data_IF_963251689139
#
_entry.id   IF_963251689139
#
_cell.length_a   1.000
_cell.length_b   1.000
_cell.length_c   1.000
_cell.angle_alpha   90.00
_cell.angle_beta   90.00
_cell.angle_gamma   90.00
#
_symmetry.space_group_name_H-M   'P 1'
#
loop_
_entity.id
_entity.type
_entity.pdbx_description
1 polymer ?
#
# COMPACT_ATOMS: atom_id res chain seq x y z
N UNK A 1 -9.00 -14.15 -4.73
CA UNK A 1 -10.86 -13.79 -4.48
C UNK A 1 -11.03 -12.83 -6.02
N UNK A 2 -10.54 -11.66 -6.50
CA UNK A 2 -11.04 -10.68 -7.40
C UNK A 2 -11.11 -12.16 -8.36
N UNK A 3 -9.98 -12.92 -8.78
CA UNK A 3 -10.59 -13.88 -9.93
C UNK A 3 -11.49 -14.39 -10.48
N UNK A 4 -11.84 -15.21 -8.91
CA UNK A 4 -13.37 -15.78 -8.80
C UNK A 4 -14.55 -15.35 -8.87
N UNK A 5 -14.37 -13.97 -8.76
CA UNK A 5 -15.25 -12.59 -9.10
C UNK A 5 -15.15 -12.49 -10.69
N UNK A 6 -14.44 -12.23 -11.55
CA UNK A 6 -13.87 -11.84 -12.66
C UNK A 6 -14.75 -13.31 -13.45
N UNK A 7 -14.65 -14.43 -13.40
CA UNK A 7 -15.47 -15.72 -13.99
C UNK A 7 -17.00 -15.52 -13.90
N UNK A 8 -17.41 -14.73 -13.25
CA UNK A 8 -18.98 -14.68 -13.25
C UNK A 8 -19.20 -13.14 -14.03
N UNK A 9 -18.59 -12.61 -14.90
CA UNK A 9 -18.70 -12.14 -15.61
C UNK A 9 -17.83 -11.81 -17.20
N UNK A 10 -17.47 -13.22 -17.84
CA UNK A 10 -16.52 -13.73 -18.65
C UNK A 10 -15.48 -12.40 -18.82
N UNK A 11 -15.04 -12.58 -17.65
CA UNK A 11 -13.59 -11.53 -18.20
C UNK A 11 -12.40 -12.07 -18.59
N UNK A 12 -11.55 -12.37 -19.45
CA UNK A 12 -10.39 -13.03 -19.68
C UNK A 12 -9.61 -12.48 -18.57
N UNK A 13 -8.61 -12.93 -18.19
CA UNK A 13 -7.43 -12.43 -16.97
C UNK A 13 -6.28 -12.96 -17.49
N UNK A 14 -5.19 -11.56 -17.44
CA UNK A 14 -4.32 -11.93 -17.59
C UNK A 14 -3.10 -11.64 -16.36
N UNK A 15 -2.66 -12.37 -16.05
CA UNK A 15 -1.60 -11.60 -14.81
C UNK A 15 -0.09 -11.79 -14.83
N UNK A 16 0.70 -10.83 -14.09
CA UNK A 16 2.00 -11.13 -14.02
C UNK A 16 2.60 -11.00 -12.26
N UNK A 17 3.23 -11.65 -12.11
CA UNK A 17 3.72 -11.93 -11.11
C UNK A 17 5.24 -12.43 -11.18
N UNK A 18 5.76 -12.20 -9.67
CA UNK A 18 7.48 -12.23 -9.68
C UNK A 18 7.55 -13.78 -8.86
N UNK A 19 6.43 -14.32 -8.82
CA UNK A 19 6.19 -16.10 -8.58
C UNK A 19 5.53 -16.90 -9.28
N UNK A 20 6.60 -17.23 -9.83
CA UNK A 20 6.07 -18.78 -10.90
C UNK A 20 5.04 -19.22 -10.51
N UNK A 21 5.18 -19.59 -8.55
CA UNK A 21 4.07 -20.70 -8.00
C UNK A 21 3.09 -19.83 -7.51
N UNK A 22 3.01 -18.18 -7.60
CA UNK A 22 2.11 -17.65 -7.50
C UNK A 22 0.24 -18.20 -7.34
N UNK A 23 -0.15 -18.45 -6.27
CA UNK A 23 -1.68 -18.75 -6.15
C UNK A 23 -2.59 -18.95 -7.66
N UNK A 24 -2.72 -17.67 -8.14
CA UNK A 24 -3.54 -17.01 -9.00
C UNK A 24 -3.08 -17.79 -10.30
N UNK A 25 -1.79 -18.47 -10.48
CA UNK A 25 -1.39 -19.08 -11.74
C UNK A 25 -2.35 -20.00 -12.13
N UNK A 26 -3.00 -20.67 -11.48
CA UNK A 26 -3.87 -21.87 -11.64
C UNK A 26 -5.44 -21.57 -11.76
N UNK A 27 -5.33 -20.07 -11.87
CA UNK A 27 -6.94 -19.61 -11.53
C UNK A 27 -7.08 -18.66 -12.37
N UNK A 28 -5.88 -17.84 -13.46
CA UNK A 28 -6.09 -16.91 -14.28
C UNK A 28 -6.54 -17.62 -15.23
N UNK A 29 -6.66 -16.74 -17.01
CA UNK A 29 -6.68 -17.07 -18.01
C UNK A 29 -5.11 -17.43 -18.94
N UNK A 30 -4.48 -16.49 -17.90
CA UNK A 30 -3.08 -16.38 -18.65
C UNK A 30 -1.76 -15.91 -17.41
N UNK A 31 -0.85 -16.91 -17.72
CA UNK A 31 -0.11 -16.16 -16.52
C UNK A 31 1.56 -16.04 -16.86
N UNK A 32 2.00 -14.71 -16.76
CA UNK A 32 3.47 -14.07 -17.13
C UNK A 32 3.89 -14.53 -15.94
N UNK A 33 5.41 -15.04 -15.73
CA UNK A 33 6.38 -14.57 -14.93
C UNK A 33 7.27 -13.63 -15.05
N UNK A 34 7.25 -13.07 -14.30
CA UNK A 34 8.16 -11.55 -14.67
C UNK A 34 8.66 -10.66 -13.23
N UNK A 35 9.76 -9.57 -13.55
CA UNK A 35 9.70 -8.68 -12.10
C UNK A 35 8.69 -8.05 -12.48
N UNK A 36 7.81 -7.15 -11.58
CA UNK A 36 7.31 -6.44 -11.35
C UNK A 36 7.51 -5.03 -11.37
N UNK A 37 8.81 -5.14 -10.68
CA UNK A 37 9.98 -3.60 -10.96
C UNK A 37 11.09 -3.31 -12.34
N UNK A 38 11.09 -4.65 -13.27
CA UNK A 38 11.58 -4.27 -14.41
C UNK A 38 10.60 -3.85 -15.72
N UNK A 39 11.04 -1.93 -16.10
CA UNK A 39 10.62 -1.41 -17.21
C UNK A 39 10.33 -1.98 -18.11
N UNK A 40 10.62 -2.61 -18.76
CA UNK A 40 10.15 -3.80 -20.16
C UNK A 40 9.19 -4.74 -19.82
N UNK A 41 9.37 -5.52 -18.98
CA UNK A 41 8.80 -6.54 -18.26
C UNK A 41 7.16 -5.82 -18.26
N UNK A 42 6.76 -5.31 -17.03
CA UNK A 42 5.57 -3.94 -17.05
C UNK A 42 5.08 -4.17 -17.75
N UNK A 43 5.63 -3.15 -19.21
CA UNK A 43 5.36 -2.36 -20.18
C UNK A 43 4.76 -3.47 -21.31
N UNK A 44 5.33 -4.38 -21.61
CA UNK A 44 5.89 -5.35 -22.82
C UNK A 44 4.34 -6.18 -21.70
N UNK A 45 3.94 -6.58 -20.33
CA UNK A 45 2.71 -7.10 -20.04
C UNK A 45 1.35 -5.89 -20.64
N UNK A 46 1.57 -4.68 -20.02
CA UNK A 46 0.39 -3.95 -20.55
C UNK A 46 0.62 -3.48 -21.89
N UNK A 47 1.10 -4.00 -23.17
CA UNK A 47 0.57 -4.24 -24.26
C UNK A 47 -0.47 -5.25 -24.76
N UNK A 48 -0.79 -6.15 -23.38
CA UNK A 48 -1.45 -7.12 -24.43
C UNK A 48 -2.31 -7.47 -23.88
N UNK A 49 -2.99 -5.94 -22.50
CA UNK A 49 -4.47 -6.02 -22.36
C UNK A 49 -4.76 -4.66 -22.74
N UNK A 50 -6.30 -4.61 -21.90
CA UNK A 50 -7.04 -3.72 -22.35
C UNK A 50 -7.12 -2.31 -21.37
N UNK A 51 -7.43 -3.37 -20.18
CA UNK A 51 -7.34 -2.21 -18.35
C UNK A 51 -6.52 -3.07 -17.41
N UNK A 52 -5.81 -2.31 -17.09
CA UNK A 52 -4.61 -3.15 -16.02
C UNK A 52 -4.98 -2.50 -14.68
N UNK A 53 -5.06 -3.66 -13.89
CA UNK A 53 -5.23 -3.36 -12.28
C UNK A 53 -4.04 -3.38 -11.41
N UNK A 54 -3.98 -2.71 -10.27
CA UNK A 54 -2.34 -2.99 -9.55
C UNK A 54 -3.14 -3.91 -8.17
N UNK A 55 -2.71 -5.13 -7.52
CA UNK A 55 -2.76 -5.87 -6.63
C UNK A 55 -1.44 -5.38 -5.80
N UNK A 56 -0.97 -5.49 -6.00
CA UNK A 56 0.86 -5.37 -5.63
C UNK A 56 0.95 -4.21 -5.86
N UNK A 57 1.46 -2.96 -4.77
CA UNK A 57 1.75 -1.19 -4.98
C UNK A 57 2.98 -1.28 -4.96
N UNK A 58 4.43 -2.27 -5.49
CA UNK A 58 5.60 -2.48 -5.65
C UNK A 58 5.93 -2.76 -7.10
N UNK A 59 4.94 -1.85 -7.98
CA UNK A 59 5.14 -2.19 -9.65
C UNK A 59 6.09 -1.12 -9.97
N UNK A 60 6.71 -0.96 -11.58
CA UNK A 60 7.27 0.27 -12.01
C UNK A 60 6.32 1.20 -12.73
N UNK A 61 6.66 2.11 -12.04
CA UNK A 61 5.64 3.36 -12.29
C UNK A 61 6.22 3.84 -13.08
N UNK A 62 7.24 3.88 -13.72
CA UNK A 62 7.50 4.66 -14.86
C UNK A 62 6.89 4.33 -16.10
N UNK A 63 6.98 2.69 -16.55
CA UNK A 63 6.19 1.64 -17.14
C UNK A 63 4.84 2.05 -17.25
N UNK A 64 4.32 1.88 -16.49
CA UNK A 64 2.53 2.46 -16.06
C UNK A 64 2.53 4.05 -16.81
N UNK A 65 3.11 4.78 -16.49
CA UNK A 65 3.20 6.25 -16.51
C UNK A 65 3.14 6.49 -18.38
N UNK A 66 3.91 5.36 -18.86
CA UNK A 66 4.32 5.21 -20.30
C UNK A 66 2.68 4.60 -20.61
N UNK A 67 2.42 3.55 -20.67
CA UNK A 67 1.43 2.62 -20.77
C UNK A 67 0.06 3.62 -20.86
N UNK A 68 -0.01 4.30 -19.53
CA UNK A 68 -1.21 5.44 -19.66
C UNK A 68 -1.21 6.37 -20.44
N UNK A 69 -0.24 7.00 -21.16
CA UNK A 69 0.16 7.71 -21.90
C UNK A 69 0.05 7.39 -23.24
N UNK A 70 0.19 6.15 -23.62
CA UNK A 70 -0.61 5.47 -24.82
C UNK A 70 -1.56 4.82 -24.85
N UNK A 71 -2.59 5.03 -23.73
CA UNK A 71 -4.13 5.21 -23.42
C UNK A 71 -4.67 4.06 -22.98
N UNK A 72 -3.84 3.15 -22.44
CA UNK A 72 -3.93 1.79 -21.33
C UNK A 72 -4.84 2.68 -20.32
N UNK A 73 -5.93 2.08 -20.15
CA UNK A 73 -6.75 2.22 -18.63
C UNK A 73 -6.24 1.93 -17.80
N UNK A 74 -5.51 2.67 -16.90
CA UNK A 74 -4.90 1.83 -15.13
C UNK A 74 -5.43 1.88 -14.05
N UNK A 75 -5.90 1.22 -13.22
CA UNK A 75 -6.40 1.65 -11.82
C UNK A 75 -5.73 0.68 -10.74
N UNK A 76 -5.55 1.37 -9.97
CA UNK A 76 -5.35 2.83 -9.55
C UNK A 76 -4.08 3.58 -10.81
N UNK A 77 -4.35 4.84 -10.45
CA UNK A 77 -3.98 5.66 -11.81
C UNK A 77 -2.16 5.56 -11.24
N UNK A 78 -1.29 5.23 -11.98
CA UNK A 78 0.20 5.51 -11.53
C UNK A 78 0.49 6.72 -10.68
N UNK A 79 -0.08 7.87 -10.74
CA UNK A 79 0.58 8.98 -9.79
C UNK A 79 0.20 8.26 -8.71
N UNK A 80 -0.93 7.95 -8.11
CA UNK A 80 -1.69 7.62 -7.23
C UNK A 80 -1.06 6.49 -6.43
N UNK A 81 -0.71 5.42 -7.06
CA UNK A 81 1.04 4.63 -7.05
C UNK A 81 2.59 5.24 -6.35
N UNK A 82 2.42 6.41 -7.15
CA UNK A 82 3.93 6.91 -6.76
C UNK A 82 3.49 7.40 -5.24
N UNK A 83 2.29 8.14 -5.16
CA UNK A 83 2.02 8.39 -3.89
C UNK A 83 1.76 7.26 -2.82
N UNK A 84 1.38 6.20 -2.92
CA UNK A 84 1.30 4.91 -2.15
C UNK A 84 2.68 4.67 -1.88
N UNK A 85 3.53 4.37 -2.92
CA UNK A 85 4.85 3.57 -2.70
C UNK A 85 5.63 4.59 -1.84
N UNK A 86 5.04 5.64 -1.41
CA UNK A 86 6.61 6.13 -0.72
C UNK A 86 5.92 6.86 0.53
N UNK A 87 6.02 6.59 1.61
CA UNK A 87 5.09 7.49 2.60
C UNK A 87 5.19 8.86 3.13
N UNK A 88 7.00 9.20 2.77
CA UNK A 88 6.57 10.76 3.31
C UNK A 88 5.65 10.97 2.08
N UNK A 89 5.70 10.74 1.07
CA UNK A 89 4.62 11.70 -0.28
C UNK A 89 3.32 11.41 0.00
N UNK A 90 2.50 10.28 0.80
CA UNK A 90 1.74 10.25 1.32
C UNK A 90 1.16 10.66 2.43
N UNK A 91 2.12 11.61 3.41
CA UNK A 91 1.93 12.10 4.71
C UNK A 91 2.19 13.83 3.94
N UNK A 92 2.63 14.24 3.32
CA UNK A 92 2.50 15.35 2.47
C UNK A 92 1.27 15.73 1.65
N UNK A 93 0.75 14.32 0.72
CA UNK A 93 -0.68 14.02 0.43
C UNK A 93 -1.79 14.80 1.29
N UNK A 94 -1.62 14.05 2.50
CA UNK A 94 -2.49 14.01 3.45
C UNK A 94 -2.50 15.33 4.44
N UNK A 95 -1.41 15.66 4.05
CA UNK A 95 -1.69 17.27 5.39
C UNK A 95 -1.77 18.62 4.03
N UNK A 96 -1.71 18.30 2.80
CA UNK A 96 -1.78 19.35 1.75
C UNK A 96 -3.52 19.21 1.58
N UNK A 97 -4.27 18.06 1.58
CA UNK A 97 -5.72 17.65 1.68
C UNK A 97 -6.27 18.04 2.67
N UNK A 98 -6.00 18.38 3.73
CA UNK A 98 -6.54 18.34 5.01
C UNK A 98 -7.04 17.08 5.81
N UNK A 99 -6.65 16.06 5.42
CA UNK A 99 -6.70 14.18 5.82
C UNK A 99 -6.02 14.40 7.13
N UNK A 100 -6.40 14.16 8.05
CA UNK A 100 -6.10 13.44 9.47
C UNK A 100 -4.76 12.80 9.59
N UNK A 101 -3.93 12.74 10.27
CA UNK A 101 -2.82 11.99 10.56
C UNK A 101 -1.62 12.42 11.28
N UNK A 102 -1.30 11.17 11.85
CA UNK A 102 -0.69 11.08 12.98
C UNK A 102 0.52 12.62 12.25
N UNK A 103 1.12 13.41 13.22
CA UNK A 103 1.86 14.24 13.47
C UNK A 103 3.74 13.56 12.63
N UNK A 104 4.16 14.20 11.76
CA UNK A 104 5.47 13.24 11.18
C UNK A 104 6.36 14.49 10.85
N UNK A 105 7.25 13.36 11.31
CA UNK A 105 8.45 14.52 10.03
C UNK A 105 9.35 13.27 9.01
N UNK A 106 10.05 13.75 8.08
CA UNK A 106 10.73 13.24 6.60
C UNK A 106 12.58 13.16 7.14
N UNK A 107 12.80 12.54 6.96
CA UNK A 107 14.67 12.41 6.87
C UNK A 107 14.88 11.58 5.69
N UNK A 108 15.94 12.14 5.08
CA UNK A 108 16.92 11.93 3.68
C UNK A 108 17.88 10.51 4.43
N UNK A 109 18.23 9.97 3.45
CA UNK A 109 19.43 9.13 3.79
C UNK A 109 20.50 9.83 4.40
N UNK A 110 20.73 10.77 3.68
CA UNK A 110 21.72 11.32 3.60
C UNK A 110 22.17 12.37 5.44
N UNK A 111 20.70 12.77 5.29
CA UNK A 111 20.97 13.67 7.40
C UNK A 111 20.28 12.28 8.22
N UNK A 112 21.93 12.61 8.68
CA UNK A 112 22.29 11.76 10.20
C UNK A 112 20.67 12.27 10.95
N UNK A 113 20.07 10.80 11.08
CA UNK A 113 18.64 10.39 12.05
C UNK A 113 19.09 10.77 13.34
N UNK A 114 19.51 11.58 13.68
CA UNK A 114 20.34 12.01 14.84
C UNK A 114 18.99 12.63 16.23
N UNK A 115 18.35 12.95 15.51
CA UNK A 115 17.48 14.19 16.76
C UNK A 115 16.10 13.81 17.60
N UNK A 116 15.68 12.30 17.37
CA UNK A 116 14.46 12.30 18.03
C UNK A 116 14.53 12.62 19.46
N UNK A 117 13.99 13.49 19.73
CA UNK A 117 14.85 13.64 21.78
C UNK A 117 13.79 13.49 22.44
N UNK A 118 12.49 12.95 21.72
CA UNK A 118 10.84 12.87 22.12
C UNK A 118 10.76 11.45 21.92
N UNK A 119 10.96 10.54 22.83
CA UNK A 119 10.32 8.80 23.18
C UNK A 119 9.09 9.09 23.44
N UNK A 120 7.89 8.07 22.83
CA UNK A 120 8.16 7.13 22.12
C UNK A 120 7.65 7.75 21.21
N UNK A 121 8.09 7.27 19.89
CA UNK A 121 7.82 7.45 18.31
C UNK A 121 7.90 6.35 17.49
N UNK A 122 6.83 6.28 16.04
CA UNK A 122 7.08 5.36 15.01
C UNK A 122 8.04 5.34 13.98
N UNK A 123 9.19 4.78 13.92
CA UNK A 123 10.42 5.07 12.84
C UNK A 123 9.22 4.39 11.58
N UNK A 124 9.52 4.78 10.22
CA UNK A 124 8.93 3.86 9.18
C UNK A 124 10.32 4.13 7.85
N UNK A 125 10.68 3.12 7.55
CA UNK A 125 11.53 3.33 6.18
C UNK A 125 10.47 4.39 5.09
N UNK A 126 10.89 5.22 4.28
CA UNK A 126 9.59 5.66 3.28
C UNK A 126 9.21 4.73 2.07
N UNK A 127 10.18 3.66 1.87
CA UNK A 127 10.03 3.08 0.65
C UNK A 127 10.42 1.12 1.00
N UNK A 128 9.73 0.70 0.35
CA UNK A 128 10.41 -1.11 0.22
C UNK A 128 9.45 -1.23 1.77
N UNK A 129 8.82 -0.92 2.84
CA UNK A 129 8.31 -1.14 4.03
C UNK A 129 6.70 -1.76 3.72
N UNK A 130 6.60 -3.41 3.72
CA UNK A 130 5.74 -4.20 3.98
C UNK A 130 5.45 -5.42 5.10
N UNK A 131 4.15 -5.09 5.67
CA UNK A 131 3.60 -6.60 6.19
C UNK A 131 4.53 -6.69 7.51
N UNK A 132 5.02 -5.23 8.35
CA UNK A 132 5.94 -4.80 9.69
C UNK A 132 6.88 -4.67 8.99
N UNK A 133 7.36 -4.96 8.52
CA UNK A 133 8.85 -4.63 7.82
C UNK A 133 9.41 -3.03 7.10
N UNK A 134 10.20 -2.81 8.30
CA UNK A 134 10.56 -1.32 7.70
C UNK A 134 9.47 -0.31 8.67
N UNK A 135 9.15 -0.95 9.52
CA UNK A 135 8.40 -0.22 11.17
C UNK A 135 8.70 -0.58 12.34
N UNK A 136 9.15 0.47 12.93
CA UNK A 136 9.74 0.02 14.19
C UNK A 136 9.32 1.29 15.17
N UNK A 137 8.75 0.58 16.35
CA UNK A 137 8.20 1.53 17.62
C UNK A 137 9.54 1.79 18.29
N UNK A 138 10.19 3.20 18.58
CA UNK A 138 11.39 3.52 19.26
C UNK A 138 10.96 4.49 20.47
N UNK A 139 11.70 3.59 21.61
CA UNK A 139 10.95 4.06 22.69
C UNK A 139 11.92 4.49 23.60
N UNK A 140 13.09 4.41 23.02
CA UNK A 140 14.92 4.67 23.62
C UNK A 140 15.50 5.19 22.64
N UNK A 141 16.71 5.55 23.08
CA UNK A 141 18.01 5.77 22.12
C UNK A 141 18.59 4.49 21.80
N UNK A 142 18.32 3.43 22.56
CA UNK A 142 19.16 2.30 22.28
C UNK A 142 18.29 1.34 21.24
N UNK A 143 17.01 1.52 20.83
CA UNK A 143 16.15 1.78 19.97
C UNK A 143 16.60 2.06 18.22
N UNK A 144 17.19 2.89 18.37
CA UNK A 144 17.65 3.59 17.10
C UNK A 144 18.84 2.72 16.83
N UNK A 145 19.72 2.37 17.49
CA UNK A 145 20.91 0.74 16.93
C UNK A 145 20.22 0.07 15.87
N UNK A 146 20.70 0.15 14.61
CA UNK A 146 20.91 -1.25 13.79
C UNK A 146 19.76 -0.31 12.65
N UNK A 147 18.97 1.17 13.12
CA UNK A 147 18.17 1.63 11.95
C UNK A 147 18.77 1.32 10.29
N UNK A 148 18.34 1.08 9.56
CA UNK A 148 19.13 1.12 8.24
C UNK A 148 19.48 2.80 7.79
N UNK A 149 20.22 3.13 7.19
CA UNK A 149 20.61 4.60 6.72
C UNK A 149 19.43 4.38 5.40
N UNK A 150 18.25 4.79 4.87
CA UNK A 150 17.22 5.03 4.24
C UNK A 150 16.71 5.88 4.82
N UNK A 151 15.57 6.47 3.42
CA UNK A 151 15.04 7.78 3.56
C UNK A 151 13.61 7.15 4.64
N UNK A 152 12.90 7.94 5.58
CA UNK A 152 12.53 7.89 6.39
C UNK A 152 11.25 8.73 6.90
N UNK A 153 10.56 8.40 7.72
CA UNK A 153 9.78 9.09 8.25
C UNK A 153 9.67 9.22 10.01
N UNK A 154 9.54 9.68 10.48
CA UNK A 154 8.76 9.09 12.17
C UNK A 154 7.58 9.65 12.06
N UNK A 155 6.78 9.61 12.92
CA UNK A 155 5.36 10.03 13.33
C UNK A 155 5.09 9.70 15.07
N UNK A 156 4.25 10.37 15.53
CA UNK A 156 3.84 10.13 16.82
C UNK A 156 3.15 9.29 17.29
N UNK A 157 3.56 8.22 18.13
CA UNK A 157 3.14 7.12 18.66
C UNK A 157 1.51 7.68 19.27
N UNK A 158 0.58 7.21 18.34
CA UNK A 158 -0.75 7.61 18.85
C UNK A 158 -1.31 6.45 19.58
N UNK A 159 -2.06 6.63 20.96
CA UNK A 159 -2.43 5.47 21.90
C UNK A 159 -3.75 5.44 21.23
N UNK A 160 -4.22 4.83 20.24
CA UNK A 160 -5.42 4.52 19.55
C UNK A 160 -6.04 3.27 20.10
N UNK A 161 -7.80 3.12 20.16
CA UNK A 161 -8.23 2.07 21.42
C UNK A 161 -8.32 1.65 20.24
N UNK A 162 -8.68 0.92 18.63
CA UNK A 162 -9.25 0.19 17.34
C UNK A 162 -8.47 0.47 16.48
N UNK A 163 -7.94 -0.12 15.75
CA UNK A 163 -7.40 0.08 14.41
C UNK A 163 -8.93 -0.39 13.33
N UNK A 164 -8.83 0.26 12.73
CA UNK A 164 -10.40 0.46 11.68
C UNK A 164 -10.03 0.36 10.04
N UNK A 165 -10.80 -0.01 9.20
CA UNK A 165 -10.89 0.16 8.17
C UNK A 165 -12.27 0.16 6.70
N UNK A 166 -12.16 0.64 6.10
CA UNK A 166 -13.41 0.53 5.32
C UNK A 166 -12.73 0.61 4.05
N UNK A 167 -13.12 -0.44 3.48
CA UNK A 167 -13.41 -0.50 1.92
C UNK A 167 -14.03 0.51 0.57
N UNK A 168 -13.19 1.71 0.11
CA UNK A 168 -14.23 2.70 -0.78
C UNK A 168 -13.68 1.58 -2.46
N UNK A 169 -14.89 1.82 -3.08
CA UNK A 169 -14.71 1.77 -4.77
C UNK A 169 -15.23 2.71 -5.52
N UNK A 170 -14.48 3.12 -6.41
CA UNK A 170 -14.91 4.71 -7.08
C UNK A 170 -14.47 4.25 -8.44
N UNK A 171 -15.41 4.99 -9.43
CA UNK A 171 -15.88 4.76 -10.64
C UNK A 171 -15.25 5.74 -11.63
N UNK A 172 -15.09 5.56 -12.71
CA UNK A 172 -14.73 6.87 -13.62
C UNK A 172 -15.92 7.90 -13.34
N UNK A 173 -17.01 7.63 -13.62
CA UNK A 173 -18.19 8.75 -13.46
C UNK A 173 -17.79 9.39 -11.82
N UNK A 174 -17.47 9.14 -11.32
CA UNK A 174 -17.09 9.55 -9.77
C UNK A 174 -18.04 9.06 -8.93
N UNK A 175 -18.58 7.86 -9.32
CA UNK A 175 -19.66 7.19 -8.20
C UNK A 175 -18.52 6.30 -7.40
N UNK A 176 -19.29 6.79 -5.99
CA UNK A 176 -18.40 6.03 -4.63
C UNK A 176 -19.62 5.12 -3.82
N UNK A 177 -19.09 3.93 -3.80
CA UNK A 177 -19.59 2.97 -2.94
C UNK A 177 -18.84 2.76 -1.53
N UNK A 178 -19.27 2.51 -0.60
CA UNK A 178 -18.37 1.90 0.80
C UNK A 178 -18.63 0.78 0.97
N UNK A 179 -17.73 -0.70 1.43
CA UNK A 179 -17.99 -1.45 2.52
C UNK A 179 -18.02 -0.82 4.32
N UNK A 180 -19.16 -2.20 5.10
CA UNK A 180 -19.45 -1.53 5.99
C UNK A 180 -18.24 -1.86 6.93
N UNK A 181 -17.82 -0.64 7.94
CA UNK A 181 -16.62 -0.51 8.73
C UNK A 181 -15.90 -1.61 9.20
N UNK A 182 -14.78 -2.09 9.58
CA UNK A 182 -13.99 -3.63 9.45
C UNK A 182 -13.27 -2.98 10.65
N UNK A 183 -13.03 -3.66 11.97
CA UNK A 183 -12.25 -3.91 13.39
C UNK A 183 -11.04 -4.82 12.86
N UNK A 184 -10.07 -4.35 12.61
CA UNK A 184 -8.50 -5.24 12.67
C UNK A 184 -8.04 -5.61 14.31
N UNK A 185 -7.63 -6.97 14.23
CA UNK A 185 -6.99 -7.50 15.69
C UNK A 185 -5.54 -8.28 15.24
N UNK A 186 -4.94 -7.63 16.14
CA UNK A 186 -3.31 -7.77 15.57
C UNK A 186 -3.10 -8.99 16.40
N UNK A 187 -2.68 -9.70 15.87
CA UNK A 187 -1.63 -11.25 16.38
C UNK A 187 -0.32 -10.20 17.75
N UNK A 188 -0.64 -9.93 18.70
CA UNK A 188 -0.23 -9.66 19.74
C UNK A 188 1.71 -9.43 19.62
N UNK A 189 2.23 -10.53 19.35
CA UNK A 189 3.76 -11.13 18.59
C UNK A 189 4.14 -10.73 17.52
N UNK A 190 3.09 -10.96 16.59
CA UNK A 190 3.75 -11.18 15.14
C UNK A 190 3.51 -9.59 14.31
N UNK A 191 2.87 -8.91 15.09
CA UNK A 191 2.13 -7.66 14.02
C UNK A 191 1.45 -7.52 13.00
N UNK A 192 1.23 -8.66 12.64
CA UNK A 192 0.35 -9.08 11.97
C UNK A 192 -1.46 -9.02 12.23
N UNK A 193 -2.41 -8.32 11.11
CA UNK A 193 -3.78 -8.87 11.34
C UNK A 193 -3.72 -10.35 11.33
N UNK A 194 -4.79 -10.62 12.33
CA UNK A 194 -5.08 -12.15 12.76
C UNK A 194 -6.65 -12.33 12.30
N UNK A 195 -7.33 -11.47 12.73
CA UNK A 195 -8.82 -11.07 12.66
C UNK A 195 -9.30 -9.77 11.73
N UNK A 196 -10.33 -10.12 11.29
CA UNK A 196 -11.05 -8.73 10.69
C UNK A 196 -12.34 -9.00 10.95
N UNK A 197 -12.88 -8.46 11.97
CA UNK A 197 -14.32 -8.45 12.38
C UNK A 197 -15.24 -7.42 10.90
N UNK A 198 -16.07 -8.10 10.67
CA UNK A 198 -17.37 -6.94 10.19
C UNK A 198 -18.58 -7.59 10.47
N UNK A 199 -19.64 -6.41 11.25
CA UNK A 199 -18.95 -5.06 11.43
C UNK A 199 -18.26 -4.91 12.13
N UNK A 200 -17.76 -3.90 12.28
CA UNK A 200 -16.35 -3.37 13.62
C UNK A 200 -17.61 -3.46 14.99
N UNK A 201 -16.91 -3.58 16.09
CA UNK A 201 -17.24 -3.59 17.54
C UNK A 201 -17.13 -2.22 17.53
N UNK A 202 -18.06 -0.65 17.18
CA UNK A 202 -17.68 0.39 17.34
C UNK A 202 -19.07 1.09 17.84
N UNK A 203 -19.26 2.21 17.82
CA UNK A 203 -20.84 3.38 18.06
C UNK A 203 -21.25 3.79 16.91
N UNK A 204 -22.54 3.25 16.68
CA UNK A 204 -23.45 3.68 15.56
C UNK A 204 -22.82 5.20 15.30
N UNK A 205 -22.41 5.94 15.92
CA UNK A 205 -21.78 7.58 15.49
C UNK A 205 -20.28 7.77 14.84
N UNK A 206 -19.30 6.45 15.01
CA UNK A 206 -18.10 6.88 14.80
C UNK A 206 -18.07 5.85 13.62
N UNK A 207 -18.89 5.40 13.05
CA UNK A 207 -19.05 3.80 11.60
C UNK A 207 -19.90 4.97 10.68
#
# INVERSE_FOLDING_TARGET
>A
MLLTETQKYDIFTVILDGDQHAPCSEICNEFHHGSLMDYDTVYAFGKQVDVLTIEIEHVNIDALKKLAKEGLKIFPQPEVLEIIQHKGRQKDFFKENNIPTAPYQRFSSENEFNQASDFPFVWKSAQFGYDGTGVKVIRSADDLKGLPHVDCITEELIPFKNELAVIVARNESGEIKTYPVVEMEFHPAANQVEYVLCPARIDDQVA
#
